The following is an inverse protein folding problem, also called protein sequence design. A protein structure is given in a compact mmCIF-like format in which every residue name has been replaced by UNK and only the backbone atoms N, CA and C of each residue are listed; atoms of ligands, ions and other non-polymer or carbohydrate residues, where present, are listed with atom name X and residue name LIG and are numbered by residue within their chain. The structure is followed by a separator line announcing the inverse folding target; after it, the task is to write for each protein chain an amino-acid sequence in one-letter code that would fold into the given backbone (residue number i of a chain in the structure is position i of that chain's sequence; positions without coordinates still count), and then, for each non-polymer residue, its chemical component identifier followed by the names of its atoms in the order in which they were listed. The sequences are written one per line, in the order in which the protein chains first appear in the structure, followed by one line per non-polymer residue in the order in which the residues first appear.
data_IF_926322549948
#
_entry.id   IF_926322549948
#
_cell.length_a   1.000
_cell.length_b   1.000
_cell.length_c   1.000
_cell.angle_alpha   90.00
_cell.angle_beta   90.00
_cell.angle_gamma   90.00
#
_symmetry.space_group_name_H-M   'P 1'
#
loop_
_entity.id
_entity.type
_entity.pdbx_description
1 polymer ?
#
# COMPACT_ATOMS: atom_id res chain seq x y z
N UNK A 1 -6.70 25.68 17.91
CA UNK A 1 -6.53 24.37 16.97
C UNK A 1 -7.38 23.90 15.96
N UNK A 2 -7.31 24.52 14.89
CA UNK A 2 -8.02 23.63 13.54
C UNK A 2 -8.09 23.32 13.19
N UNK A 3 -9.31 22.98 12.58
CA UNK A 3 -9.82 21.03 12.26
C UNK A 3 -8.76 20.71 11.11
N UNK A 4 -8.20 21.48 10.90
CA UNK A 4 -7.17 21.10 9.02
C UNK A 4 -5.91 20.60 9.09
N UNK A 5 -5.80 20.67 10.28
CA UNK A 5 -4.42 19.47 10.67
C UNK A 5 -4.77 18.36 10.95
N UNK A 6 -5.74 17.73 10.90
CA UNK A 6 -6.53 16.05 10.90
C UNK A 6 -6.35 15.65 9.88
N UNK A 7 -5.58 14.50 9.60
CA UNK A 7 -5.01 13.26 8.50
C UNK A 7 -5.98 13.50 7.85
N UNK A 8 -5.98 14.37 6.12
CA UNK A 8 -7.02 13.89 5.53
C UNK A 8 -7.25 12.75 5.13
N UNK A 9 -8.49 12.23 5.09
CA UNK A 9 -8.72 10.87 4.79
C UNK A 9 -8.60 10.39 3.39
N UNK A 10 -7.71 9.93 2.79
CA UNK A 10 -7.54 9.16 1.76
C UNK A 10 -9.05 9.43 0.83
N UNK A 11 -9.18 9.98 -0.38
CA UNK A 11 -10.48 9.98 -0.66
C UNK A 11 -10.31 8.71 -1.47
N UNK A 12 -11.90 8.46 -1.71
CA UNK A 12 -11.92 6.94 -2.46
C UNK A 12 -11.35 6.56 -3.57
N UNK A 13 -11.33 8.05 -4.35
CA UNK A 13 -10.75 7.99 -5.98
C UNK A 13 -9.24 7.70 -5.96
N UNK A 14 -8.69 7.77 -5.14
CA UNK A 14 -7.63 6.70 -4.72
C UNK A 14 -6.96 5.20 -4.69
N UNK A 15 -8.33 4.78 -5.53
CA UNK A 15 -8.58 3.17 -5.45
C UNK A 15 -6.94 2.52 -5.20
N UNK A 16 -5.87 2.98 -5.66
CA UNK A 16 -4.33 2.30 -6.00
C UNK A 16 -3.23 2.78 -5.81
N UNK A 17 -3.62 4.35 -5.64
CA UNK A 17 -2.77 5.53 -6.02
C UNK A 17 -1.84 5.04 -7.55
N UNK A 18 -1.36 5.28 -7.46
CA UNK A 18 -0.21 4.99 -9.27
C UNK A 18 -0.31 3.86 -9.83
N UNK A 19 -0.49 2.74 -8.70
CA UNK A 19 -1.18 1.46 -8.99
C UNK A 19 -1.59 1.29 -10.18
N UNK A 20 -3.02 1.95 -10.32
CA UNK A 20 -4.20 2.04 -11.12
C UNK A 20 -3.81 2.74 -12.44
N UNK A 21 -3.03 3.21 -12.81
CA UNK A 21 -2.62 4.21 -13.48
C UNK A 21 -1.43 2.99 -14.77
N UNK A 22 -0.60 2.30 -14.10
CA UNK A 22 -0.07 1.49 -14.26
C UNK A 22 -0.85 -0.10 -15.27
N UNK A 23 -2.13 -0.50 -14.88
CA UNK A 23 -3.09 -1.33 -15.36
C UNK A 23 -3.92 -0.88 -16.65
N UNK A 24 -3.43 0.46 -16.90
CA UNK A 24 -4.21 1.40 -18.04
C UNK A 24 -3.07 1.09 -18.98
N UNK A 25 -1.86 1.50 -18.79
CA UNK A 25 -0.76 1.62 -19.70
C UNK A 25 -0.87 0.42 -20.55
N UNK A 26 -0.49 0.79 -22.39
CA UNK A 26 -0.12 0.49 -23.27
C UNK A 26 1.08 -0.56 -22.99
N UNK A 27 1.42 -1.66 -23.26
CA UNK A 27 2.95 -2.39 -23.38
C UNK A 27 3.31 -2.56 -24.62
N UNK A 28 2.87 -2.09 -25.72
CA UNK A 28 3.19 -2.48 -27.17
C UNK A 28 4.14 -1.45 -27.38
N UNK A 29 4.82 -0.30 -26.36
CA UNK A 29 6.05 0.25 -27.05
C UNK A 29 7.21 -0.27 -26.49
N UNK A 30 6.85 -1.40 -25.58
CA UNK A 30 8.53 -1.32 -24.70
C UNK A 30 9.21 -2.64 -25.57
N UNK A 31 10.35 -2.54 -25.46
CA UNK A 31 10.84 -3.86 -25.97
C UNK A 31 10.83 -5.02 -24.49
N UNK A 32 11.50 -6.03 -24.63
CA UNK A 32 11.06 -7.23 -24.02
C UNK A 32 12.15 -7.17 -22.67
N UNK A 33 13.07 -6.30 -22.61
CA UNK A 33 14.02 -5.84 -21.46
C UNK A 33 13.90 -4.67 -21.09
N UNK A 34 12.84 -3.93 -21.14
CA UNK A 34 12.47 -2.77 -20.48
C UNK A 34 11.04 -3.47 -19.49
N UNK A 35 10.46 -4.41 -20.28
CA UNK A 35 9.25 -5.58 -19.98
C UNK A 35 10.02 -5.82 -18.49
N UNK A 36 10.81 -6.91 -19.12
CA UNK A 36 11.47 -7.04 -18.09
C UNK A 36 12.33 -6.61 -16.34
N UNK A 37 12.71 -5.23 -16.92
CA UNK A 37 12.93 -4.34 -15.44
C UNK A 37 11.66 -4.06 -15.33
N UNK A 38 10.63 -3.53 -15.89
CA UNK A 38 9.71 -3.16 -15.72
C UNK A 38 9.46 -4.28 -14.24
N UNK A 39 8.98 -5.16 -14.57
CA UNK A 39 8.41 -6.47 -13.96
C UNK A 39 9.63 -6.39 -12.28
N UNK A 40 10.75 -6.72 -12.32
CA UNK A 40 11.50 -6.52 -11.37
C UNK A 40 10.99 -5.48 -10.25
N UNK A 41 11.23 -4.09 -10.80
CA UNK A 41 10.96 -3.37 -9.99
C UNK A 41 9.62 -3.37 -9.68
N UNK A 42 8.28 -3.69 -10.23
CA UNK A 42 6.92 -4.28 -9.34
C UNK A 42 7.01 -5.03 -8.47
N UNK A 43 8.00 -6.46 -8.56
CA UNK A 43 8.09 -7.30 -7.72
C UNK A 43 9.01 -6.75 -6.62
N UNK A 44 9.96 -5.80 -6.48
CA UNK A 44 10.28 -5.45 -5.05
C UNK A 44 9.37 -4.81 -4.82
N UNK A 45 8.50 -3.78 -5.06
CA UNK A 45 7.25 -3.13 -4.67
C UNK A 45 6.30 -3.69 -3.83
N UNK A 46 6.07 -4.40 -4.75
CA UNK A 46 4.52 -5.66 -3.98
C UNK A 46 5.90 -6.16 -2.84
N UNK A 47 7.07 -6.77 -2.37
CA UNK A 47 7.71 -6.99 -0.86
C UNK A 47 7.58 -5.94 -0.61
N UNK A 48 8.39 -4.99 -0.98
CA UNK A 48 8.16 -3.86 0.54
C UNK A 48 6.35 -3.34 0.90
N UNK A 49 5.35 -3.61 0.00
CA UNK A 49 4.14 -3.07 0.53
C UNK A 49 3.93 -4.66 0.97
N UNK A 50 4.24 -6.11 1.20
CA UNK A 50 3.84 -7.01 2.12
C UNK A 50 4.58 -6.86 3.25
N UNK A 51 6.05 -6.68 3.09
CA UNK A 51 6.55 -6.31 4.81
C UNK A 51 5.85 -5.15 6.02
N UNK A 52 5.34 -4.02 4.99
CA UNK A 52 4.95 -3.16 5.48
C UNK A 52 3.48 -3.87 6.28
N UNK A 53 2.71 -4.02 5.33
CA UNK A 53 1.54 -4.51 5.82
C UNK A 53 1.52 -5.61 6.61
N UNK A 54 2.97 -6.79 6.80
CA UNK A 54 2.97 -7.53 8.24
C UNK A 54 3.30 -6.66 9.36
N UNK A 55 3.78 -5.61 9.37
CA UNK A 55 4.53 -4.90 10.13
C UNK A 55 3.26 -4.26 10.92
N UNK A 56 2.33 -3.40 10.51
CA UNK A 56 1.38 -3.01 10.70
C UNK A 56 0.35 -4.05 11.41
N UNK A 57 0.32 -5.29 10.62
CA UNK A 57 -0.87 -6.43 11.16
C UNK A 57 0.12 -6.62 12.51
N UNK A 58 1.13 -7.13 12.88
CA UNK A 58 1.94 -7.14 14.38
C UNK A 58 1.88 -6.13 15.31
N UNK A 59 1.69 -4.73 14.73
CA UNK A 59 1.33 -3.36 15.40
C UNK A 59 -0.51 -4.03 15.75
N UNK A 60 -1.05 -4.00 15.18
CA UNK A 60 -2.84 -3.65 15.41
C UNK A 60 -2.59 -5.21 16.33
N UNK A 61 -2.22 -6.66 16.49
CA UNK A 61 -2.23 -8.03 17.32
C UNK A 61 -1.24 -7.26 18.66
N UNK A 62 -0.87 -6.36 18.81
CA UNK A 62 -0.24 -6.10 20.15
C UNK A 62 -0.51 -5.03 20.91
N UNK A 63 -1.58 -4.13 19.67
CA UNK A 63 -1.97 -3.27 20.45
C UNK A 63 -3.69 -4.22 20.63
N UNK A 64 -4.10 -5.12 20.17
CA UNK A 64 -5.03 -6.01 20.79
C UNK A 64 -5.10 -6.53 21.97
N UNK A 65 -3.80 -6.82 21.97
CA UNK A 65 -3.46 -7.71 23.59
C UNK A 65 -3.00 -6.70 24.36
N UNK A 66 -2.52 -5.67 24.36
CA UNK A 66 -2.65 -4.32 25.44
C UNK A 66 -4.31 -4.08 26.20
N UNK A 67 -4.77 -3.75 25.08
CA UNK A 67 -6.39 -3.25 25.05
C UNK A 67 -7.52 -3.18 25.21
N UNK A 68 -7.52 -4.63 24.85
CA UNK A 68 -8.59 -5.82 24.60
C UNK A 68 -9.13 -5.56 25.76
N UNK A 69 -10.63 -5.14 26.38
CA UNK A 69 -11.08 -5.04 27.67
C UNK A 69 -11.67 -6.35 27.96
N UNK A 70 -11.20 -6.75 29.11
CA UNK A 70 -11.44 -7.54 29.59
C UNK A 70 -12.79 -7.66 30.19
N UNK A 71 -13.16 -8.67 29.32
CA UNK A 71 -14.96 -9.31 29.78
C UNK A 71 -14.82 -9.52 30.76
N UNK A 72 -16.09 -8.64 31.53
CA UNK A 72 -16.49 -9.15 33.24
C UNK A 72 -17.25 -10.52 32.86
#
# INVERSE_FOLDING_TARGET
MDDDDRPRRRSPEVELGAASLLASESLERYSLDELGARIALLEAEIERIRAHRRAAQAHMLAADALFRPKTP
#
